data_IF_566362227414
#
_entry.id   IF_566362227414
#
_cell.length_a   1.000
_cell.length_b   1.000
_cell.length_c   1.000
_cell.angle_alpha   90.00
_cell.angle_beta   90.00
_cell.angle_gamma   90.00
#
_symmetry.space_group_name_H-M   'P 1'
#
loop_
_entity.id
_entity.type
_entity.pdbx_description
1 polymer ?
#
# COMPACT_ATOMS: atom_id res chain seq x y z
N UNK A 1 -13.76 40.15 -31.90
CA UNK A 1 -14.51 38.82 -32.61
C UNK A 1 -13.40 38.18 -32.80
N UNK A 2 -12.75 38.14 -33.65
CA UNK A 2 -11.86 36.88 -33.72
C UNK A 2 -11.15 36.88 -32.72
N UNK A 3 -10.54 37.87 -31.74
CA UNK A 3 -9.87 37.91 -30.49
C UNK A 3 -10.14 37.47 -29.17
N UNK A 4 -12.11 37.45 -29.28
CA UNK A 4 -12.56 36.57 -28.41
C UNK A 4 -12.55 35.29 -28.77
N UNK A 5 -12.44 34.73 -29.87
CA UNK A 5 -12.06 33.22 -30.23
C UNK A 5 -11.06 32.81 -29.61
N UNK A 6 -9.82 33.79 -30.80
CA UNK A 6 -8.53 33.06 -30.13
C UNK A 6 -8.32 33.10 -28.99
N UNK A 7 -9.52 33.91 -27.94
CA UNK A 7 -9.00 33.65 -26.45
C UNK A 7 -9.53 32.72 -25.94
N UNK A 8 -10.64 32.07 -26.61
CA UNK A 8 -11.29 31.17 -26.07
C UNK A 8 -10.89 29.97 -26.23
N UNK A 9 -9.94 29.85 -27.79
CA UNK A 9 -9.13 28.59 -27.96
C UNK A 9 -8.01 28.34 -27.17
N UNK A 10 -7.53 29.87 -26.56
CA UNK A 10 -5.94 29.89 -25.87
C UNK A 10 -6.66 29.30 -24.10
N UNK A 11 -7.45 29.29 -24.09
CA UNK A 11 -8.09 29.25 -22.54
C UNK A 11 -7.85 27.61 -22.21
N UNK A 12 -8.99 27.19 -23.58
CA UNK A 12 -9.32 26.39 -23.34
C UNK A 12 -8.10 24.90 -24.20
N UNK A 13 -7.41 25.31 -24.85
CA UNK A 13 -5.83 24.81 -24.80
C UNK A 13 -5.25 24.56 -23.86
N UNK A 14 -5.25 25.68 -22.48
CA UNK A 14 -4.69 25.56 -21.30
C UNK A 14 -5.27 24.59 -20.62
N UNK A 15 -6.64 24.56 -20.34
CA UNK A 15 -7.32 23.57 -19.80
C UNK A 15 -7.06 21.99 -20.15
N UNK A 16 -6.65 21.91 -21.38
CA UNK A 16 -6.66 20.44 -22.00
C UNK A 16 -5.45 20.38 -20.99
N UNK A 17 -4.52 20.91 -21.60
CA UNK A 17 -2.92 21.11 -20.85
C UNK A 17 -3.01 20.42 -19.40
N UNK A 18 -3.92 21.20 -18.46
CA UNK A 18 -3.93 20.88 -17.29
C UNK A 18 -4.39 19.37 -16.94
N UNK A 19 -5.62 19.26 -17.98
CA UNK A 19 -6.09 17.90 -18.00
C UNK A 19 -5.22 17.33 -17.92
N UNK A 20 -4.50 16.99 -19.04
CA UNK A 20 -3.50 16.15 -19.19
C UNK A 20 -2.52 15.77 -18.30
N UNK A 21 -2.27 17.27 -17.23
CA UNK A 21 -1.32 16.87 -16.48
C UNK A 21 -1.43 16.59 -15.54
N UNK A 22 -3.25 16.53 -15.06
CA UNK A 22 -3.55 15.81 -14.16
C UNK A 22 -3.70 14.07 -14.37
N UNK A 23 -4.13 13.68 -15.34
CA UNK A 23 -4.59 12.51 -15.80
C UNK A 23 -3.05 11.57 -15.73
N UNK A 24 -2.19 12.54 -15.98
CA UNK A 24 -0.88 11.61 -15.83
C UNK A 24 -0.41 11.50 -14.42
N UNK A 25 -0.62 12.71 -13.46
CA UNK A 25 -0.56 12.54 -12.30
C UNK A 25 -1.17 11.65 -11.28
N UNK A 26 -2.35 11.39 -11.85
CA UNK A 26 -3.51 9.69 -11.16
C UNK A 26 -2.72 8.55 -11.67
N UNK A 27 -2.54 8.55 -12.93
CA UNK A 27 -1.53 7.20 -13.32
C UNK A 27 -0.44 7.30 -12.31
N UNK A 28 0.61 8.28 -12.14
CA UNK A 28 1.41 7.95 -11.08
C UNK A 28 1.24 7.69 -10.20
N UNK A 29 -0.08 8.33 -9.58
CA UNK A 29 -0.60 8.21 -8.29
C UNK A 29 -1.27 6.61 -8.10
N UNK A 30 -1.71 5.59 -9.29
CA UNK A 30 -1.94 4.91 -9.13
C UNK A 30 -0.90 3.66 -9.15
N UNK A 31 -0.15 3.73 -9.62
CA UNK A 31 1.16 3.09 -9.54
C UNK A 31 1.70 2.96 -8.39
N UNK A 32 1.74 3.94 -7.47
CA UNK A 32 2.60 4.08 -6.24
C UNK A 32 1.65 3.33 -5.27
N UNK A 33 0.39 3.61 -5.45
CA UNK A 33 -0.68 2.34 -4.62
C UNK A 33 -0.59 1.13 -4.80
N UNK A 34 -0.44 0.62 -5.98
CA UNK A 34 -0.33 -0.56 -6.38
C UNK A 34 1.07 -0.80 -6.11
N UNK A 35 1.95 -0.06 -5.79
CA UNK A 35 3.46 -0.66 -5.07
C UNK A 35 3.25 -0.87 -4.04
N UNK A 36 2.48 0.17 -3.33
CA UNK A 36 2.29 0.16 -1.94
C UNK A 36 1.50 -0.77 -1.42
N UNK A 37 0.29 -1.34 -2.14
CA UNK A 37 -0.29 -2.42 -1.53
C UNK A 37 0.74 -4.13 -1.76
N UNK A 38 1.51 -4.15 -2.97
CA UNK A 38 2.46 -5.15 -2.98
C UNK A 38 3.61 -5.38 -1.55
N UNK A 39 4.10 -3.97 -1.27
CA UNK A 39 4.75 -3.72 0.15
C UNK A 39 4.34 -4.15 1.10
N UNK A 40 2.87 -3.83 1.57
CA UNK A 40 1.78 -3.95 2.62
C UNK A 40 2.09 -5.58 2.05
N UNK A 41 1.39 -6.28 1.14
CA UNK A 41 1.11 -8.18 1.60
C UNK A 41 2.15 -8.35 1.71
N UNK A 42 3.77 -8.18 1.44
CA UNK A 42 4.69 -8.66 1.69
C UNK A 42 5.01 -8.42 3.28
N UNK A 43 4.81 -7.18 3.59
CA UNK A 43 5.14 -7.11 4.98
C UNK A 43 4.29 -8.01 6.01
N UNK A 44 3.00 -8.03 5.67
CA UNK A 44 2.14 -8.65 6.34
C UNK A 44 2.54 -10.42 6.13
N UNK A 45 2.46 -10.66 4.80
CA UNK A 45 3.46 -12.45 5.18
C UNK A 45 4.72 -12.09 6.37
N UNK A 46 5.75 -11.37 5.95
CA UNK A 46 6.47 -11.46 7.34
C UNK A 46 6.34 -11.31 8.27
N UNK A 47 5.42 -10.51 8.60
CA UNK A 47 4.87 -10.50 10.39
C UNK A 47 4.65 -11.65 10.30
N UNK A 48 3.61 -12.63 9.84
CA UNK A 48 2.80 -13.37 9.77
C UNK A 48 3.99 -14.72 10.39
N UNK A 49 5.32 -14.77 9.27
CA UNK A 49 6.28 -15.59 9.64
C UNK A 49 6.74 -15.50 10.96
N UNK A 50 7.35 -13.92 11.46
CA UNK A 50 7.92 -13.88 12.61
C UNK A 50 7.22 -13.90 13.70
N UNK A 51 6.01 -13.66 13.73
CA UNK A 51 4.93 -14.16 14.90
C UNK A 51 4.87 -15.53 14.66
N UNK A 52 4.73 -16.37 14.19
CA UNK A 52 5.44 -18.09 14.13
C UNK A 52 6.47 -18.33 14.46
N UNK A 53 7.19 -17.38 14.12
CA UNK A 53 9.10 -18.27 14.61
C UNK A 53 9.47 -17.71 16.20
N UNK A 54 8.20 -17.02 16.51
CA UNK A 54 8.37 -16.59 17.96
C UNK A 54 7.78 -17.42 18.81
N UNK A 55 6.71 -17.86 18.41
CA UNK A 55 5.55 -19.10 19.04
C UNK A 55 6.69 -20.29 18.84
N UNK A 56 7.23 -20.44 17.83
CA UNK A 56 8.03 -21.34 17.47
C UNK A 56 9.52 -21.95 19.07
N UNK A 57 10.06 -20.48 18.87
CA UNK A 57 11.11 -19.80 19.91
C UNK A 57 10.60 -20.61 21.52
N UNK A 58 9.17 -19.93 21.25
CA UNK A 58 8.65 -19.82 23.08
C UNK A 58 8.87 -21.44 23.03
N UNK A 59 8.12 -22.11 22.37
CA UNK A 59 7.89 -23.28 22.79
C UNK A 59 8.54 -24.65 23.33
N UNK A 60 10.23 -23.96 22.29
CA UNK A 60 11.15 -24.43 22.39
C UNK A 60 11.87 -23.98 23.75
N UNK A 61 11.94 -22.88 24.12
CA UNK A 61 12.16 -22.38 25.62
C UNK A 61 11.71 -22.81 26.77
N UNK A 62 10.40 -22.65 26.65
CA UNK A 62 9.33 -22.85 27.67
C UNK A 62 8.59 -23.85 27.53
N UNK A 63 8.69 -25.13 27.04
CA UNK A 63 7.55 -26.65 27.01
C UNK A 63 7.13 -26.74 28.19
N UNK A 64 7.95 -27.14 29.50
CA UNK A 64 7.30 -27.80 29.76
C UNK A 64 6.24 -27.05 30.76
N UNK A 65 6.16 -25.69 30.82
CA UNK A 65 4.86 -25.19 31.66
C UNK A 65 3.98 -25.62 30.75
N UNK A 66 3.47 -25.50 29.83
CA UNK A 66 2.49 -25.86 28.97
C UNK A 66 1.87 -27.29 29.12
N UNK A 67 2.70 -28.20 29.62
CA UNK A 67 2.54 -29.77 29.54
C UNK A 67 2.24 -29.81 30.91
N UNK A 68 2.59 -29.34 31.87
CA UNK A 68 2.44 -29.66 33.31
C UNK A 68 1.30 -29.23 33.50
N UNK A 69 0.96 -27.82 33.23
CA UNK A 69 -0.31 -27.48 33.07
C UNK A 69 -1.76 -28.63 33.06
N UNK A 70 -1.65 -29.56 32.63
CA UNK A 70 -2.62 -29.72 33.13
C UNK A 70 -2.63 -30.98 34.19
N UNK A 71 -1.94 -31.30 34.59
CA UNK A 71 -2.58 -32.41 35.73
C UNK A 71 -2.69 -31.68 36.38
N UNK A 72 -2.68 -31.44 36.50
CA UNK A 72 -2.56 -31.44 37.39
C UNK A 72 -3.87 -31.32 37.86
N UNK A 73 -3.18 -31.85 37.80
CA UNK A 73 -3.29 -31.73 38.09
C UNK A 73 -3.94 -31.95 38.43
#
# INVERSE_FOLDING_TARGET
MESENTKLLAELRKVEERLAYCEQFVETLNQVVVEQQNRLQMLELQNTRLIEEVKRLRSLADPLPENEKPPHY
#
